data_IF_068706434573
#
_entry.id   IF_068706434573
#
_cell.length_a   1.000
_cell.length_b   1.000
_cell.length_c   1.000
_cell.angle_alpha   90.00
_cell.angle_beta   90.00
_cell.angle_gamma   90.00
#
_symmetry.space_group_name_H-M   'P 1'
#
loop_
_entity.id
_entity.type
_entity.pdbx_description
1 polymer ?
#
# COMPACT_ATOMS: atom_id res chain seq x y z
N UNK A 1 35.03 -31.65 4.21
CA UNK A 1 34.57 -31.24 3.09
C UNK A 1 33.02 -30.78 3.27
N UNK A 2 32.96 -30.42 4.37
CA UNK A 2 31.27 -29.69 4.68
C UNK A 2 31.43 -28.29 5.22
N UNK A 3 32.80 -27.68 5.46
CA UNK A 3 32.53 -26.45 5.97
C UNK A 3 32.61 -25.23 4.72
N UNK A 4 32.65 -25.69 3.67
CA UNK A 4 32.64 -24.75 2.46
C UNK A 4 31.30 -24.39 1.86
N UNK A 5 30.87 -25.08 2.05
CA UNK A 5 28.82 -25.24 1.92
C UNK A 5 28.46 -24.39 3.01
N UNK A 6 28.39 -24.52 3.90
CA UNK A 6 27.78 -23.24 5.41
C UNK A 6 28.63 -21.80 5.02
N UNK A 7 29.44 -21.69 4.79
CA UNK A 7 29.88 -20.53 4.10
C UNK A 7 29.34 -19.79 2.96
N UNK A 8 28.84 -20.40 1.86
CA UNK A 8 28.06 -19.96 0.61
C UNK A 8 26.82 -19.45 1.20
N UNK A 9 26.44 -20.46 2.15
CA UNK A 9 25.01 -20.08 2.60
C UNK A 9 24.81 -18.63 3.27
N UNK A 10 25.71 -18.69 4.08
CA UNK A 10 26.08 -17.29 4.99
C UNK A 10 25.77 -16.17 4.17
N UNK A 11 26.79 -16.08 2.77
CA UNK A 11 26.99 -14.78 2.20
C UNK A 11 25.81 -14.84 1.12
N UNK A 12 25.19 -16.10 1.47
CA UNK A 12 23.82 -15.84 0.04
C UNK A 12 22.24 -15.15 1.17
N UNK A 13 22.58 -15.33 1.93
CA UNK A 13 21.38 -14.78 3.06
C UNK A 13 21.48 -12.92 3.03
N UNK A 14 22.40 -12.49 3.19
CA UNK A 14 21.96 -11.06 2.92
C UNK A 14 22.00 -10.25 1.99
N UNK A 15 22.60 -11.04 0.85
CA UNK A 15 22.18 -11.04 -0.96
C UNK A 15 21.20 -10.77 -1.03
N UNK A 16 20.03 -12.61 -0.38
CA UNK A 16 18.64 -12.45 -0.91
C UNK A 16 18.08 -11.64 -0.10
N UNK A 17 18.29 -10.78 1.05
CA UNK A 17 17.41 -9.83 1.95
C UNK A 17 17.17 -8.45 1.08
N UNK A 18 18.64 -8.26 0.84
CA UNK A 18 18.57 -6.97 0.15
C UNK A 18 18.02 -7.24 -1.51
N UNK A 19 17.96 -7.99 -1.89
CA UNK A 19 17.24 -8.01 -3.49
C UNK A 19 15.80 -8.20 -2.75
N UNK A 20 15.33 -8.83 -1.62
CA UNK A 20 13.91 -8.52 -1.98
C UNK A 20 13.65 -7.37 -1.51
N UNK A 21 14.51 -6.11 -0.39
CA UNK A 21 14.34 -5.41 0.38
C UNK A 21 14.08 -4.20 -1.34
N UNK A 22 14.96 -4.81 -2.48
CA UNK A 22 14.81 -3.53 -3.40
C UNK A 22 13.60 -4.14 -4.27
N UNK A 23 12.92 -5.27 -4.14
CA UNK A 23 12.07 -5.67 -5.19
C UNK A 23 10.66 -4.77 -4.78
N UNK A 24 10.77 -5.02 -3.14
CA UNK A 24 9.91 -3.94 -2.45
C UNK A 24 9.60 -2.56 -3.01
N UNK A 25 10.56 -2.17 -3.94
CA UNK A 25 10.52 -0.66 -4.18
C UNK A 25 9.75 -0.81 -5.61
N UNK A 26 9.72 -1.88 -6.56
CA UNK A 26 9.11 -1.92 -7.52
C UNK A 26 7.74 -2.11 -8.02
N UNK A 27 7.33 -0.82 -8.58
CA UNK A 27 6.22 -0.01 -8.35
C UNK A 27 5.84 -1.50 -9.68
N UNK A 28 4.43 -1.88 -9.60
CA UNK A 28 3.68 -2.83 -10.15
C UNK A 28 3.37 -2.01 -11.40
N UNK A 29 3.22 -2.67 -12.36
CA UNK A 29 2.72 -1.76 -13.25
C UNK A 29 1.09 -2.40 -14.22
N UNK A 30 0.76 -4.04 -13.76
CA UNK A 30 -0.14 -4.19 -13.92
C UNK A 30 -0.91 -5.23 -13.09
N UNK A 31 -2.38 -4.98 -13.03
CA UNK A 31 -3.07 -5.35 -12.08
C UNK A 31 -2.60 -7.07 -11.41
N UNK A 32 -1.96 -7.52 -12.36
CA UNK A 32 -1.52 -8.96 -11.89
C UNK A 32 -0.10 -9.05 -11.83
N UNK A 33 0.92 -7.73 -11.76
CA UNK A 33 2.08 -7.81 -10.93
C UNK A 33 1.82 -6.89 -9.39
N UNK A 34 0.34 -6.14 -9.30
CA UNK A 34 -0.18 -5.57 -7.94
C UNK A 34 -0.35 -7.38 -7.04
N UNK A 35 -1.48 -8.31 -7.85
CA UNK A 35 -1.75 -9.46 -6.49
C UNK A 35 -0.41 -10.00 -6.87
N UNK A 36 0.02 -10.01 -7.33
CA UNK A 36 1.64 -10.92 -7.02
C UNK A 36 2.69 -10.18 -5.98
N UNK A 37 2.74 -9.02 -6.01
CA UNK A 37 3.28 -7.91 -5.25
C UNK A 37 2.81 -8.30 -3.57
N UNK A 38 1.37 -7.67 -3.61
CA UNK A 38 0.85 -7.99 -2.40
C UNK A 38 0.52 -9.56 -1.55
N UNK A 39 1.14 -10.51 -2.10
CA UNK A 39 1.06 -11.80 -2.33
C UNK A 39 2.57 -12.19 -1.47
N UNK A 40 3.28 -11.54 -2.20
CA UNK A 40 4.84 -11.94 -1.77
C UNK A 40 5.62 -10.98 -0.45
N UNK A 41 5.06 -9.76 -0.46
CA UNK A 41 5.91 -9.20 0.15
C UNK A 41 4.81 -8.65 1.75
N UNK A 42 3.02 -8.91 1.57
CA UNK A 42 2.16 -8.76 2.55
C UNK A 42 1.88 -10.57 2.88
N UNK A 43 2.19 -11.41 2.35
CA UNK A 43 0.94 -12.37 2.92
C UNK A 43 -0.15 -12.70 1.97
N UNK A 44 -0.96 -11.73 1.78
CA UNK A 44 -2.12 -10.99 1.85
C UNK A 44 -2.42 -11.88 0.13
N UNK A 45 -3.64 -12.98 0.16
CA UNK A 45 -4.09 -13.06 -0.70
C UNK A 45 -5.77 -12.16 -1.16
N UNK A 46 -5.49 -11.41 -1.82
CA UNK A 46 -6.43 -10.15 -2.58
C UNK A 46 -7.35 -11.72 -3.55
N UNK A 47 -8.87 -11.45 -3.04
CA UNK A 47 -9.78 -12.06 -3.86
C UNK A 47 -9.81 -10.81 -5.22
N UNK A 48 -10.01 -12.25 -6.35
CA UNK A 48 -9.75 -11.23 -8.20
C UNK A 48 -11.07 -11.65 -8.63
N UNK A 49 -11.84 -12.69 -8.15
CA UNK A 49 -13.62 -13.16 -8.60
C UNK A 49 -14.07 -11.90 -8.76
N UNK A 50 -15.08 -11.73 -9.67
CA UNK A 50 -16.39 -11.14 -9.46
C UNK A 50 -17.13 -12.68 -8.89
N UNK A 51 -18.46 -11.47 -8.19
CA UNK A 51 -19.29 -12.69 -7.26
C UNK A 51 -20.71 -12.86 -8.73
N UNK A 52 -20.63 -11.57 -8.83
CA UNK A 52 -21.82 -11.27 -9.77
C UNK A 52 -21.55 -10.31 -10.76
N UNK A 53 -21.93 -10.18 -11.87
CA UNK A 53 -21.40 -9.15 -13.26
C UNK A 53 -21.41 -7.78 -13.13
N UNK A 54 -22.10 -7.66 -12.39
CA UNK A 54 -21.83 -6.17 -11.86
C UNK A 54 -20.98 -5.30 -10.85
N UNK A 55 -20.84 -6.58 -10.40
CA UNK A 55 -19.51 -6.60 -8.98
C UNK A 55 -18.13 -6.03 -9.46
N UNK A 56 -17.67 -5.32 -9.20
CA UNK A 56 -15.88 -5.98 -8.89
C UNK A 56 -15.31 -6.55 -8.22
N UNK A 57 -14.33 -7.01 -8.43
CA UNK A 57 -13.80 -7.65 -7.06
C UNK A 57 -12.59 -6.72 -5.89
N UNK A 58 -12.29 -7.21 -5.03
CA UNK A 58 -11.52 -6.81 -3.83
C UNK A 58 -9.55 -5.83 -4.57
N UNK A 59 -9.66 -7.02 -5.78
CA UNK A 59 -8.11 -7.08 -6.60
C UNK A 59 -8.37 -5.35 -7.53
N UNK A 60 -9.55 -5.06 -8.36
CA UNK A 60 -10.18 -4.41 -9.28
C UNK A 60 -10.39 -3.09 -8.21
N UNK A 61 -10.89 -3.11 -6.88
CA UNK A 61 -10.52 -1.98 -6.18
C UNK A 61 -9.23 -0.81 -6.18
N UNK A 62 -8.22 -2.35 -5.28
CA UNK A 62 -7.06 -2.24 -5.14
C UNK A 62 -6.16 -1.65 -6.15
N UNK A 63 -6.10 -2.19 -7.38
CA UNK A 63 -5.62 -1.62 -8.69
C UNK A 63 -6.31 -0.15 -9.02
N UNK A 64 -7.47 0.21 -8.89
CA UNK A 64 -7.79 1.05 -9.37
C UNK A 64 -7.45 2.32 -8.59
N UNK A 65 -7.70 2.59 -6.81
CA UNK A 65 -6.82 3.47 -6.20
C UNK A 65 -5.53 3.69 -5.89
N UNK A 66 -4.65 2.58 -6.57
CA UNK A 66 -3.27 2.78 -6.89
C UNK A 66 -2.68 3.20 -7.96
N UNK A 67 -3.47 2.44 -9.46
CA UNK A 67 -3.08 2.89 -11.04
C UNK A 67 -3.32 4.41 -11.24
N UNK A 68 -4.47 4.72 -10.49
CA UNK A 68 -4.90 6.13 -10.89
C UNK A 68 -4.06 7.24 -10.94
N UNK A 69 -2.67 7.21 -9.90
CA UNK A 69 -1.70 8.64 -10.05
C UNK A 69 -0.36 8.03 -10.69
N UNK A 70 -0.35 6.41 -11.14
CA UNK A 70 0.41 6.08 -11.97
C UNK A 70 0.68 6.21 -13.27
N UNK A 71 -0.01 6.90 -14.28
CA UNK A 71 0.11 7.24 -15.68
C UNK A 71 0.59 8.16 -15.85
N UNK A 72 1.54 7.99 -16.72
CA UNK A 72 2.31 9.47 -17.26
C UNK A 72 1.49 10.02 -17.80
N UNK A 73 1.01 11.85 -17.80
CA UNK A 73 0.28 12.18 -18.75
C UNK A 73 0.76 11.87 -20.06
N UNK A 74 0.04 11.86 -20.69
CA UNK A 74 -0.08 10.69 -22.19
C UNK A 74 0.40 12.28 -22.85
N UNK A 75 1.69 11.98 -23.92
CA UNK A 75 2.29 12.95 -24.25
C UNK A 75 1.30 13.96 -25.61
N UNK A 76 1.56 15.08 -25.37
CA UNK A 76 1.19 16.68 -26.73
C UNK A 76 -0.25 16.33 -26.82
N UNK A 77 -1.34 16.17 -26.16
CA UNK A 77 -2.79 16.82 -26.90
C UNK A 77 -2.81 17.07 -25.23
N UNK A 78 -3.47 18.25 -25.07
CA UNK A 78 -3.85 19.41 -23.83
C UNK A 78 -5.26 18.52 -23.25
N UNK A 79 -5.45 17.87 -23.40
CA UNK A 79 -6.60 17.17 -23.11
C UNK A 79 -6.85 15.03 -22.49
N UNK A 80 -5.33 15.33 -22.01
CA UNK A 80 -4.90 13.30 -21.77
C UNK A 80 -5.42 13.70 -20.25
N UNK A 81 -6.72 13.68 -20.00
CA UNK A 81 -7.59 13.77 -18.70
C UNK A 81 -6.79 12.23 -17.45
N UNK A 82 -6.27 12.67 -16.54
CA UNK A 82 -5.46 11.95 -15.43
C UNK A 82 -6.83 10.69 -15.40
N UNK A 83 -6.97 9.63 -14.98
CA UNK A 83 -7.75 8.99 -14.54
C UNK A 83 -8.36 9.23 -13.12
N UNK A 84 -9.11 9.42 -12.90
CA UNK A 84 -10.21 10.63 -11.30
C UNK A 84 -9.99 8.83 -10.45
N UNK A 85 -9.13 9.30 -9.34
CA UNK A 85 -8.54 8.45 -8.42
C UNK A 85 -10.01 8.27 -7.49
N UNK A 86 -11.01 9.14 -7.36
CA UNK A 86 -12.09 9.02 -6.36
C UNK A 86 -12.58 7.30 -6.23
N UNK A 87 -13.07 6.76 -5.97
CA UNK A 87 -13.82 5.67 -5.54
C UNK A 87 -14.67 5.65 -4.17
N UNK A 88 -15.82 5.22 -4.93
CA UNK A 88 -17.11 5.17 -3.76
C UNK A 88 -17.31 3.48 -3.83
N UNK A 89 -17.01 3.11 -2.44
CA UNK A 89 -17.39 1.44 -2.69
C UNK A 89 -18.09 1.27 -2.16
N UNK A 90 -19.51 0.37 -2.52
CA UNK A 90 -20.37 -0.31 -1.49
C UNK A 90 -19.61 -1.68 -1.29
N UNK A 91 -19.41 -2.06 -0.05
CA UNK A 91 -18.45 -3.25 0.13
C UNK A 91 -19.29 -4.12 1.90
N UNK A 92 -19.74 -5.47 1.78
CA UNK A 92 -19.96 -6.08 2.70
C UNK A 92 -20.36 -6.57 4.12
N UNK A 93 -19.32 -5.67 4.71
CA UNK A 93 -19.27 -6.05 6.37
C UNK A 93 -18.41 -7.33 6.31
N UNK A 94 -17.61 -7.03 7.47
CA UNK A 94 -16.40 -8.69 6.95
C UNK A 94 -15.76 -8.48 5.93
N UNK A 95 -15.95 -8.25 5.05
CA UNK A 95 -14.97 -8.93 3.89
C UNK A 95 -13.37 -7.48 3.75
N UNK A 96 -12.99 -7.90 4.80
CA UNK A 96 -11.63 -7.09 4.90
C UNK A 96 -10.99 -6.05 4.09
N UNK A 97 -12.23 -4.89 4.01
CA UNK A 97 -12.22 -3.49 3.53
C UNK A 97 -11.16 -2.61 4.20
N UNK A 98 -11.15 -2.79 5.57
CA UNK A 98 -10.02 -2.03 6.39
C UNK A 98 -8.56 -2.41 6.29
N UNK A 99 -8.53 -3.57 5.65
CA UNK A 99 -7.15 -4.01 5.66
C UNK A 99 -6.60 -4.05 4.10
N UNK A 100 -7.10 -4.02 3.40
CA UNK A 100 -7.17 -3.49 2.30
C UNK A 100 -7.29 -1.98 2.13
N UNK A 101 -7.55 -1.02 2.51
CA UNK A 101 -7.48 0.35 2.01
C UNK A 101 -6.01 0.37 3.42
N UNK A 102 -5.69 -0.32 3.90
CA UNK A 102 -3.91 -0.07 4.91
C UNK A 102 -3.03 -0.77 3.74
N UNK A 103 -3.14 -1.83 2.69
CA UNK A 103 -2.67 -2.12 1.90
C UNK A 103 -2.57 -1.38 0.43
N UNK A 104 -3.29 -0.78 0.14
CA UNK A 104 -3.39 0.45 -0.80
C UNK A 104 -2.62 1.97 -0.30
N UNK A 105 -3.05 2.36 1.46
CA UNK A 105 -2.24 3.49 1.43
C UNK A 105 -1.03 2.98 1.88
N UNK A 106 -0.16 1.80 2.20
CA UNK A 106 0.90 1.41 2.26
C UNK A 106 1.65 1.40 0.61
N UNK A 107 0.67 1.14 0.07
CA UNK A 107 1.37 0.53 -1.56
C UNK A 107 1.76 2.26 -2.06
N UNK A 108 0.79 3.49 -1.86
CA UNK A 108 0.84 4.65 -1.88
C UNK A 108 2.17 5.52 -1.22
N UNK A 109 2.30 5.47 0.37
CA UNK A 109 3.57 5.60 0.69
C UNK A 109 4.81 5.29 0.33
N UNK A 110 4.65 3.44 0.20
CA UNK A 110 6.50 3.49 -0.07
C UNK A 110 6.26 3.46 -2.03
N UNK A 111 5.43 3.80 -2.78
CA UNK A 111 5.99 3.40 -4.13
C UNK A 111 5.59 4.98 -4.75
N UNK A 112 4.70 5.92 -4.01
CA UNK A 112 4.62 7.10 -4.71
C UNK A 112 5.45 8.25 -4.01
N UNK A 113 6.38 9.21 -4.09
CA UNK A 113 7.08 9.81 -3.46
C UNK A 113 6.10 11.20 -3.32
N UNK A 114 6.29 11.62 -2.10
CA UNK A 114 5.74 12.98 -1.84
C UNK A 114 4.20 12.61 -1.52
N UNK A 115 3.93 11.42 -1.49
CA UNK A 115 2.12 11.15 -1.00
C UNK A 115 1.60 11.03 0.17
N UNK A 116 0.83 12.28 0.38
CA UNK A 116 0.04 12.33 1.78
C UNK A 116 -1.02 11.86 1.99
N UNK A 117 -1.57 10.68 2.76
CA UNK A 117 -2.24 9.92 3.06
C UNK A 117 -3.26 10.85 4.13
N UNK A 118 -4.27 10.84 4.17
CA UNK A 118 -5.45 10.81 5.49
C UNK A 118 -6.32 9.85 5.58
N UNK A 119 -6.31 9.01 6.84
CA UNK A 119 -7.46 8.24 7.55
C UNK A 119 -8.63 9.26 7.74
N UNK A 120 -9.59 8.97 7.98
CA UNK A 120 -10.77 9.47 8.06
C UNK A 120 -11.93 8.18 8.40
N UNK A 121 -12.39 8.23 9.52
CA UNK A 121 -13.36 7.32 10.03
C UNK A 121 -14.32 7.81 10.60
N UNK A 122 -15.43 6.81 10.85
CA UNK A 122 -16.92 7.44 11.56
C UNK A 122 -16.44 7.46 12.95
N UNK A 123 -15.33 7.30 13.33
CA UNK A 123 -14.39 7.41 14.69
C UNK A 123 -13.29 7.53 14.91
N UNK A 124 -12.58 8.59 15.72
CA UNK A 124 -10.93 7.78 15.90
C UNK A 124 -10.61 6.60 15.98
N UNK A 125 -11.57 5.79 16.34
CA UNK A 125 -11.21 4.39 16.82
C UNK A 125 -11.40 3.62 15.57
N UNK A 126 -12.62 3.64 14.70
CA UNK A 126 -12.18 3.55 13.24
C UNK A 126 -10.80 3.25 12.26
N UNK A 127 -10.69 5.15 12.66
CA UNK A 127 -9.65 5.34 11.30
C UNK A 127 -8.50 4.75 12.67
N UNK A 128 -8.24 4.61 13.52
CA UNK A 128 -7.14 4.16 14.39
C UNK A 128 -6.71 2.85 14.06
N UNK A 129 -7.76 2.02 13.78
CA UNK A 129 -7.84 0.48 13.72
C UNK A 129 -7.53 0.00 12.22
N UNK A 130 -7.67 1.13 11.59
CA UNK A 130 -6.79 1.21 9.96
C UNK A 130 -5.44 1.31 10.08
N UNK A 131 -5.25 2.10 10.79
CA UNK A 131 -3.53 2.96 11.02
C UNK A 131 -2.50 1.60 11.42
N UNK A 132 -3.38 0.32 12.56
CA UNK A 132 -2.56 -0.71 12.79
C UNK A 132 -2.79 -1.66 12.03
N UNK A 133 -3.34 -1.82 11.28
CA UNK A 133 -3.31 -2.77 10.02
C UNK A 133 -1.83 -2.10 9.19
N UNK A 134 -2.01 -0.95 9.16
CA UNK A 134 -0.69 -0.39 8.33
C UNK A 134 0.26 -0.39 9.05
N UNK A 135 0.50 0.10 10.81
CA UNK A 135 1.68 -0.57 11.32
C UNK A 135 1.95 -2.01 11.34
N UNK A 136 1.08 -3.09 11.28
CA UNK A 136 1.29 -4.76 11.41
C UNK A 136 2.16 -4.83 9.86
N UNK A 137 1.79 -4.24 8.62
CA UNK A 137 2.60 -4.40 7.65
C UNK A 137 3.57 -3.88 7.18
N UNK A 138 4.20 -2.79 8.29
CA UNK A 138 5.66 -1.93 8.41
C UNK A 138 6.71 -2.69 9.57
N UNK A 139 5.79 -3.33 10.67
CA UNK A 139 6.71 -4.13 11.33
C UNK A 139 7.29 -5.19 10.32
N UNK A 140 6.03 -5.88 9.48
CA UNK A 140 6.38 -6.79 8.59
C UNK A 140 7.72 -6.72 8.04
N UNK A 141 8.69 -5.82 7.89
CA UNK A 141 9.46 -5.58 7.12
C UNK A 141 9.52 -4.60 5.64
N UNK A 142 8.77 -3.12 6.27
CA UNK A 142 8.40 -2.40 5.54
C UNK A 142 8.96 -0.79 6.24
N UNK A 143 9.52 -1.41 7.99
CA UNK A 143 10.00 -0.15 8.66
C UNK A 143 10.99 0.25 8.20
N UNK A 144 12.11 -0.11 7.11
CA UNK A 144 13.15 0.52 6.50
C UNK A 144 13.00 1.52 5.52
N UNK A 145 11.82 1.69 5.16
CA UNK A 145 11.29 2.90 4.53
C UNK A 145 10.59 3.98 4.94
N UNK A 146 10.54 4.01 6.78
CA UNK A 146 10.43 4.97 7.63
C UNK A 146 11.51 5.88 7.64
N UNK A 147 10.70 7.22 7.83
CA UNK A 147 11.85 8.45 8.29
C UNK A 147 11.56 8.70 9.47
N UNK A 148 11.89 7.49 10.35
CA UNK A 148 11.90 7.35 12.15
C UNK A 148 10.77 6.62 12.57
N UNK A 149 10.91 6.35 13.84
CA UNK A 149 9.63 5.48 14.46
C UNK A 149 7.95 5.94 14.20
N UNK A 150 7.28 5.24 13.77
CA UNK A 150 5.80 5.26 13.39
C UNK A 150 5.44 5.51 14.87
N UNK A 151 4.85 7.14 14.74
CA UNK A 151 4.00 7.49 16.02
C UNK A 151 2.85 6.98 15.99
N UNK A 152 1.87 7.15 17.22
CA UNK A 152 0.35 6.41 17.60
C UNK A 152 -0.28 6.65 16.53
N UNK A 153 -0.59 7.93 16.00
CA UNK A 153 -1.34 8.68 15.04
C UNK A 153 -1.09 9.02 13.76
N UNK A 154 0.60 9.00 13.57
CA UNK A 154 1.13 9.28 12.14
C UNK A 154 2.43 8.02 11.75
N UNK A 155 3.37 8.42 10.90
CA UNK A 155 4.10 7.75 10.54
C UNK A 155 4.75 8.84 8.98
N UNK A 156 6.41 8.79 8.98
CA UNK A 156 6.72 9.09 7.69
C UNK A 156 7.45 8.20 7.10
N UNK A 157 7.80 8.29 5.66
CA UNK A 157 8.45 7.78 4.69
C UNK A 157 9.76 8.30 4.62
N UNK A 158 10.70 7.73 3.78
CA UNK A 158 12.04 8.18 3.33
C UNK A 158 11.64 9.42 2.11
N UNK A 159 11.02 8.37 1.58
CA UNK A 159 10.85 9.17 0.10
C UNK A 159 9.76 10.54 0.44
N UNK A 160 9.64 11.35 1.39
CA UNK A 160 8.60 12.04 1.48
C UNK A 160 6.81 11.84 1.82
N UNK A 161 6.58 10.92 1.77
CA UNK A 161 5.59 10.42 1.90
C UNK A 161 5.02 10.36 3.71
N UNK A 162 3.96 10.56 3.81
CA UNK A 162 3.07 10.15 5.40
C UNK A 162 1.97 10.26 5.12
N UNK A 163 1.31 9.37 6.64
CA UNK A 163 0.27 8.49 7.00
C UNK A 163 -0.57 9.59 8.11
N UNK A 164 -1.46 9.59 8.23
CA UNK A 164 -1.61 10.97 9.18
C UNK A 164 -3.71 10.54 9.90
N UNK A 165 -4.15 9.97 10.83
CA UNK A 165 -4.86 9.65 11.71
C UNK A 165 -5.53 10.74 12.01
N UNK A 166 -6.66 11.00 11.33
CA UNK A 166 -7.73 12.75 11.79
C UNK A 166 -8.44 12.01 12.41
N UNK A 167 -9.20 12.78 13.62
CA UNK A 167 -10.21 12.65 13.93
C UNK A 167 -11.61 13.70 13.37
N UNK A 168 -13.06 13.07 12.88
CA UNK A 168 -13.99 13.32 11.75
C UNK A 168 -14.40 14.74 11.90
N UNK A 169 -13.74 15.70 12.12
CA UNK A 169 -14.11 17.49 12.37
C UNK A 169 -14.07 17.87 11.22
N UNK A 170 -14.74 19.04 11.12
CA UNK A 170 -15.29 19.88 10.02
C UNK A 170 -13.66 21.01 9.94
N UNK A 171 -13.03 20.83 10.90
CA UNK A 171 -11.32 21.20 11.00
C UNK A 171 -10.33 20.31 10.71
N UNK A 172 -10.55 19.04 10.85
CA UNK A 172 -9.72 18.28 10.04
C UNK A 172 -9.57 18.14 8.83
N UNK A 173 -10.76 18.40 8.22
CA UNK A 173 -10.65 18.34 6.46
C UNK A 173 -10.28 19.42 5.96
N UNK A 174 -9.72 21.07 6.35
CA UNK A 174 -9.80 22.05 5.67
C UNK A 174 -8.46 22.29 6.14
N UNK A 175 -7.44 21.44 6.54
CA UNK A 175 -6.09 21.74 7.12
C UNK A 175 -5.41 20.42 6.47
#
# INVERSE_FOLDING_TARGET
MVSAGLSAISNSIPKAARIRSQLRQVTPRTILDLKNYVRVFLDVKVPDKRVCPDHHSPLDYLWHSFSADCAPPTGGTQNSTRPNGDAVVWANRAGGKTELAAIATLLDCVLKPNCQVRILGGSGEQAGRMYDYLLGFLQDGFEQFLAGKALKTKCRFANGSSVEVLTQSARSVRG
#
